data_IF_401130399992
#
_entry.id   IF_401130399992
#
_cell.length_a   1.000
_cell.length_b   1.000
_cell.length_c   1.000
_cell.angle_alpha   90.00
_cell.angle_beta   90.00
_cell.angle_gamma   90.00
#
_symmetry.space_group_name_H-M   'P 1'
#
loop_
_entity.id
_entity.type
_entity.pdbx_description
1 polymer ?
#
# COMPACT_ATOMS: atom_id res chain seq x y z
N UNK A 1 -40.34 25.43 8.26
CA UNK A 1 -40.31 26.42 7.79
C UNK A 1 -38.66 27.05 8.84
N UNK A 2 -37.43 26.97 8.64
CA UNK A 2 -36.39 27.94 9.25
C UNK A 2 -35.34 28.37 8.07
N UNK A 3 -34.69 29.20 8.47
CA UNK A 3 -34.51 30.80 7.65
C UNK A 3 -32.66 30.07 7.58
N UNK A 4 -32.30 30.65 6.58
CA UNK A 4 -30.86 30.99 6.66
C UNK A 4 -30.62 31.94 7.80
N UNK A 5 -29.39 32.15 8.15
CA UNK A 5 -28.23 32.99 8.70
C UNK A 5 -26.52 32.38 7.97
N UNK A 6 -26.64 33.89 7.56
CA UNK A 6 -25.03 33.74 7.15
C UNK A 6 -24.46 35.36 7.84
N UNK A 7 -23.85 34.72 8.56
CA UNK A 7 -23.13 36.20 9.39
C UNK A 7 -22.25 35.24 10.76
N UNK A 8 -21.24 35.45 11.53
CA UNK A 8 -20.05 35.81 11.15
C UNK A 8 -18.72 35.90 12.29
N UNK A 9 -17.17 35.30 12.06
CA UNK A 9 -16.46 35.58 13.03
C UNK A 9 -15.56 36.48 12.09
N UNK A 10 -14.64 36.97 12.06
CA UNK A 10 -13.75 37.86 12.78
C UNK A 10 -12.56 37.58 12.39
N UNK A 11 -12.04 38.13 11.40
CA UNK A 11 -9.97 38.37 11.09
C UNK A 11 -9.28 39.05 12.68
N UNK A 12 -8.91 38.67 12.89
CA UNK A 12 -8.07 39.11 13.87
C UNK A 12 -6.62 38.08 14.41
N UNK A 13 -6.01 38.01 13.66
CA UNK A 13 -4.42 38.54 13.80
C UNK A 13 -3.31 38.41 14.67
N UNK A 14 -2.34 37.71 14.15
CA UNK A 14 -0.68 37.86 14.41
C UNK A 14 -0.85 36.75 15.77
N UNK A 15 -0.25 35.90 15.28
CA UNK A 15 1.46 35.37 16.04
C UNK A 15 1.81 34.03 15.50
N UNK A 16 2.12 34.51 14.09
CA UNK A 16 3.57 33.47 13.41
C UNK A 16 5.03 34.19 14.10
N UNK A 17 5.33 33.08 15.07
CA UNK A 17 6.85 33.45 15.72
C UNK A 17 7.48 33.52 14.17
N UNK A 18 8.41 34.97 13.51
CA UNK A 18 9.23 34.80 13.02
C UNK A 18 10.39 34.60 14.13
N UNK A 19 10.92 33.31 14.04
CA UNK A 19 12.06 32.97 14.66
C UNK A 19 13.38 32.67 13.03
N UNK A 20 14.06 33.78 12.82
CA UNK A 20 15.07 33.52 12.23
C UNK A 20 15.80 32.36 11.42
N UNK A 21 15.52 32.90 10.19
CA UNK A 21 16.98 32.22 9.33
C UNK A 21 18.11 32.23 9.01
N UNK A 22 18.42 31.25 10.15
CA UNK A 22 19.78 31.20 10.90
C UNK A 22 20.18 30.50 9.78
N UNK A 23 21.24 30.80 8.52
CA UNK A 23 22.32 30.63 7.76
C UNK A 23 22.70 29.38 8.07
N UNK A 24 22.75 28.56 7.36
CA UNK A 24 23.84 27.21 7.45
C UNK A 24 25.34 27.95 7.89
N UNK A 25 25.62 27.25 8.96
CA UNK A 25 27.10 27.85 9.61
C UNK A 25 27.69 27.34 8.48
N UNK A 26 28.72 28.46 7.67
CA UNK A 26 29.78 28.35 6.66
C UNK A 26 30.94 28.16 6.94
N UNK A 27 31.59 27.38 8.09
CA UNK A 27 32.42 26.97 8.94
C UNK A 27 32.35 25.47 8.91
N UNK A 28 33.56 24.74 8.76
CA UNK A 28 33.40 23.68 9.21
C UNK A 28 33.69 23.48 11.18
N UNK A 29 32.71 22.30 11.69
CA UNK A 29 33.09 22.09 13.15
C UNK A 29 34.64 22.03 12.72
N UNK A 30 35.47 22.42 13.48
CA UNK A 30 37.17 22.05 13.89
C UNK A 30 36.79 21.85 15.35
N UNK A 31 36.13 20.16 15.46
CA UNK A 31 36.58 20.06 16.75
C UNK A 31 36.62 18.15 16.86
N UNK A 32 37.63 17.43 16.52
CA UNK A 32 37.51 16.15 16.94
C UNK A 32 36.79 15.54 18.10
N UNK A 33 35.95 14.32 18.00
CA UNK A 33 35.46 13.87 18.74
C UNK A 33 33.97 14.30 19.52
N UNK A 34 33.37 14.87 18.56
CA UNK A 34 31.84 15.29 18.84
C UNK A 34 30.60 14.38 17.92
N UNK A 35 29.65 14.57 18.37
CA UNK A 35 28.56 13.24 17.42
C UNK A 35 28.22 13.98 16.16
N UNK A 36 28.86 15.04 16.26
CA UNK A 36 28.88 15.90 14.22
C UNK A 36 29.89 15.03 13.59
N UNK A 37 30.99 14.44 13.80
CA UNK A 37 32.00 14.01 13.39
C UNK A 37 31.84 12.85 12.30
N UNK A 38 32.24 12.36 11.24
CA UNK A 38 32.16 11.28 10.43
C UNK A 38 32.87 10.13 10.79
N UNK A 39 33.87 10.57 11.32
CA UNK A 39 35.00 9.76 11.69
C UNK A 39 34.17 8.72 13.02
N UNK A 40 33.92 9.22 13.72
CA UNK A 40 33.49 9.00 15.37
C UNK A 40 32.78 7.70 14.84
N UNK A 41 33.04 6.56 15.62
CA UNK A 41 32.32 5.47 15.58
C UNK A 41 30.89 5.29 16.22
N UNK A 42 29.71 5.28 15.23
CA UNK A 42 28.55 5.11 15.38
C UNK A 42 27.98 3.56 16.30
N UNK A 43 27.30 3.60 17.01
CA UNK A 43 26.67 2.42 17.09
C UNK A 43 25.83 1.64 15.66
N UNK A 44 26.00 0.90 15.31
CA UNK A 44 25.63 0.26 14.11
C UNK A 44 24.13 0.28 14.27
N UNK A 45 23.54 0.75 12.82
CA UNK A 45 21.83 0.75 12.67
C UNK A 45 21.07 -0.53 13.09
N UNK A 46 20.33 -0.80 13.44
CA UNK A 46 19.94 -2.61 13.44
C UNK A 46 19.44 -2.80 11.87
N UNK A 47 19.34 -1.74 11.10
CA UNK A 47 19.12 -2.69 9.91
C UNK A 47 20.21 -2.66 8.77
N UNK A 48 21.34 -2.18 9.70
CA UNK A 48 22.60 -2.39 8.55
C UNK A 48 23.05 -3.47 8.18
N UNK A 49 21.99 -4.45 7.10
CA UNK A 49 22.84 -5.95 6.76
C UNK A 49 23.76 -5.56 5.63
N UNK A 50 24.38 -5.60 6.39
CA UNK A 50 25.76 -6.03 5.85
C UNK A 50 26.47 -6.04 4.32
N UNK A 51 26.20 -5.26 3.53
CA UNK A 51 26.39 -5.25 2.56
C UNK A 51 27.67 -4.78 2.26
N UNK A 52 28.36 -6.01 2.29
CA UNK A 52 30.48 -5.23 2.17
C UNK A 52 30.57 -4.57 0.73
N UNK A 53 30.41 -3.25 0.88
CA UNK A 53 30.91 -2.39 -0.14
C UNK A 53 32.65 -3.03 0.30
N UNK A 54 33.29 -2.63 -0.53
CA UNK A 54 34.75 -3.03 -0.62
C UNK A 54 35.29 -1.63 0.03
N UNK A 55 35.07 -1.30 1.66
CA UNK A 55 35.72 -0.23 2.18
C UNK A 55 37.08 -0.39 3.17
N UNK A 56 37.98 0.12 3.06
CA UNK A 56 38.96 -0.22 3.95
C UNK A 56 38.92 -0.20 5.44
N UNK A 57 37.70 0.03 5.61
CA UNK A 57 36.89 -0.10 7.60
C UNK A 57 36.24 -1.53 6.83
N UNK A 58 35.52 -1.98 6.62
CA UNK A 58 34.90 -3.14 6.56
C UNK A 58 36.11 -4.44 6.61
N UNK A 59 36.72 -4.29 5.50
CA UNK A 59 37.76 -5.19 4.88
C UNK A 59 38.86 -5.33 6.79
N UNK A 60 39.08 -4.06 7.22
CA UNK A 60 39.92 -3.97 8.37
C UNK A 60 39.00 -4.87 10.22
N UNK A 61 37.55 -4.81 9.72
CA UNK A 61 36.96 -5.01 10.50
C UNK A 61 36.92 -7.03 10.31
N UNK A 62 36.72 -7.24 9.31
CA UNK A 62 36.54 -8.75 9.01
C UNK A 62 37.85 -9.42 8.49
N UNK A 63 38.85 -8.85 8.68
CA UNK A 63 40.38 -9.61 7.87
C UNK A 63 40.94 -10.58 9.48
N UNK A 64 40.79 -9.79 9.98
CA UNK A 64 41.03 -10.89 11.69
C UNK A 64 40.28 -12.28 12.11
N UNK A 65 38.96 -12.24 11.94
CA UNK A 65 38.18 -13.70 11.31
C UNK A 65 38.18 -14.53 10.36
N UNK A 66 38.57 -13.58 9.36
CA UNK A 66 38.36 -14.59 7.89
C UNK A 66 38.74 -15.89 7.66
N UNK A 67 39.59 -16.14 8.94
CA UNK A 67 40.03 -17.91 8.71
C UNK A 67 39.35 -18.32 9.18
N UNK A 68 38.70 -17.88 10.31
CA UNK A 68 37.60 -18.84 11.11
C UNK A 68 36.44 -18.85 10.30
N UNK A 69 36.02 -17.88 9.63
CA UNK A 69 34.79 -17.81 8.93
C UNK A 69 34.88 -18.76 7.28
N UNK A 70 36.36 -18.87 7.13
CA UNK A 70 36.48 -19.36 5.50
C UNK A 70 36.23 -21.20 6.50
N UNK A 71 36.25 -21.38 7.50
CA UNK A 71 36.76 -22.63 8.60
C UNK A 71 34.88 -23.08 8.69
N UNK A 72 34.57 -22.00 9.27
CA UNK A 72 32.92 -22.31 9.21
C UNK A 72 32.28 -22.51 7.80
N UNK A 73 32.59 -21.65 6.80
CA UNK A 73 32.08 -21.60 6.22
C UNK A 73 32.11 -23.32 4.91
N UNK A 74 33.14 -23.55 5.47
CA UNK A 74 33.94 -24.97 4.77
C UNK A 74 32.97 -25.98 5.47
N UNK A 75 32.76 -26.21 6.81
CA UNK A 75 32.29 -27.03 7.72
C UNK A 75 30.51 -26.84 7.29
N UNK A 76 30.41 -26.12 6.93
CA UNK A 76 28.84 -26.04 6.89
C UNK A 76 28.65 -26.41 4.90
N UNK A 77 29.60 -26.16 4.15
CA UNK A 77 29.86 -26.69 2.71
C UNK A 77 29.78 -28.42 3.01
N UNK A 78 30.37 -28.67 4.15
CA UNK A 78 31.33 -30.04 4.01
C UNK A 78 30.14 -30.98 4.73
N UNK A 79 29.03 -30.74 5.65
CA UNK A 79 28.01 -30.96 6.29
C UNK A 79 26.73 -31.28 5.39
N UNK A 80 26.61 -30.71 4.22
CA UNK A 80 25.71 -30.85 3.51
C UNK A 80 25.70 -32.34 2.35
N UNK A 81 25.55 -33.65 2.90
CA UNK A 81 25.87 -34.79 2.10
C UNK A 81 25.04 -34.52 0.96
N UNK A 82 25.58 -34.61 -0.34
CA UNK A 82 24.95 -34.41 -1.53
C UNK A 82 23.58 -35.46 -2.21
N UNK A 83 23.38 -36.06 -1.12
CA UNK A 83 21.62 -37.00 -0.97
C UNK A 83 20.83 -35.81 -0.24
N UNK A 84 20.65 -35.28 0.65
CA UNK A 84 20.00 -34.68 1.71
C UNK A 84 19.67 -33.65 1.01
N UNK A 85 20.87 -32.75 0.68
CA UNK A 85 20.75 -31.45 0.16
C UNK A 85 19.93 -31.45 -1.10
N UNK A 86 19.94 -32.11 -2.11
CA UNK A 86 19.33 -32.84 -3.11
C UNK A 86 18.04 -33.09 -3.47
N UNK A 87 17.51 -33.73 -2.24
CA UNK A 87 16.08 -34.29 -1.83
C UNK A 87 15.66 -33.09 -1.24
N UNK A 88 16.17 -32.34 -0.14
CA UNK A 88 15.49 -31.38 -0.06
C UNK A 88 15.43 -30.19 -1.10
N UNK A 89 16.50 -29.86 -2.30
CA UNK A 89 16.07 -29.10 -3.19
C UNK A 89 14.84 -29.64 -4.07
N UNK A 90 14.71 -30.55 -4.37
CA UNK A 90 13.67 -31.43 -4.86
C UNK A 90 11.87 -31.34 -4.76
N UNK A 91 12.05 -31.62 -3.38
CA UNK A 91 10.99 -31.39 -1.83
C UNK A 91 10.88 -29.53 -1.90
N UNK A 92 11.72 -29.13 -1.88
CA UNK A 92 11.21 -27.17 -1.62
C UNK A 92 11.25 -26.61 -3.39
N UNK A 93 11.26 -27.95 -4.08
CA UNK A 93 11.08 -27.04 -5.56
C UNK A 93 9.58 -27.85 -6.12
N UNK A 94 9.00 -28.73 -5.27
CA UNK A 94 7.71 -29.29 -5.11
C UNK A 94 6.61 -28.52 -4.37
N UNK A 95 7.26 -28.21 -3.38
CA UNK A 95 6.48 -26.82 -1.96
C UNK A 95 6.15 -26.06 -3.21
N UNK A 96 7.31 -24.86 -3.73
CA UNK A 96 6.93 -24.35 -4.73
C UNK A 96 5.80 -24.30 -5.64
N UNK A 97 6.51 -25.71 -6.76
CA UNK A 97 5.33 -25.48 -8.06
C UNK A 97 3.94 -25.92 -6.97
N UNK A 98 3.34 -26.35 -5.81
CA UNK A 98 2.07 -26.27 -5.47
C UNK A 98 1.76 -25.51 -5.02
N UNK A 99 2.23 -24.14 -4.45
CA UNK A 99 2.40 -22.94 -4.03
C UNK A 99 1.45 -21.86 -4.68
N UNK A 100 2.57 -22.10 -6.13
CA UNK A 100 2.75 -21.77 -7.27
C UNK A 100 1.31 -22.14 -8.24
N UNK A 101 0.85 -23.26 -8.07
CA UNK A 101 -0.55 -23.83 -8.62
C UNK A 101 -1.34 -23.34 -7.74
N UNK A 102 -1.81 -23.33 -6.22
CA UNK A 102 -2.47 -22.54 -5.42
C UNK A 102 -3.20 -21.59 -6.02
N UNK A 103 -1.91 -20.50 -5.99
CA UNK A 103 -2.08 -19.20 -5.78
C UNK A 103 -2.61 -18.66 -7.60
N UNK A 104 -1.79 -19.35 -8.58
CA UNK A 104 -2.35 -18.96 -9.61
C UNK A 104 -4.23 -19.43 -9.59
N UNK A 105 -4.71 -20.84 -9.22
CA UNK A 105 -6.13 -20.96 -9.07
C UNK A 105 -6.80 -19.66 -7.96
N UNK A 106 -6.35 -19.50 -7.13
CA UNK A 106 -6.67 -18.25 -6.45
C UNK A 106 -6.85 -16.89 -6.88
N UNK A 107 -5.86 -16.59 -7.53
CA UNK A 107 -5.80 -15.77 -8.31
C UNK A 107 -7.33 -15.31 -9.80
N UNK A 108 -7.38 -16.63 -10.36
CA UNK A 108 -8.27 -17.09 -11.53
C UNK A 108 -10.00 -17.12 -10.69
N UNK A 109 -9.88 -17.96 -9.63
CA UNK A 109 -11.46 -17.28 -8.91
C UNK A 109 -11.76 -16.11 -8.47
N UNK A 110 -10.19 -15.30 -8.29
CA UNK A 110 -10.34 -14.08 -7.67
C UNK A 110 -11.10 -13.06 -8.96
N UNK A 111 -10.47 -12.94 -9.78
CA UNK A 111 -10.71 -12.53 -11.30
C UNK A 111 -12.55 -12.60 -11.57
N UNK A 112 -12.65 -13.79 -11.67
CA UNK A 112 -13.86 -14.41 -12.05
C UNK A 112 -14.91 -13.66 -10.88
N UNK A 113 -14.92 -13.53 -9.42
CA UNK A 113 -15.71 -13.00 -8.77
C UNK A 113 -15.63 -11.46 -8.85
N UNK A 114 -14.65 -10.81 -9.43
CA UNK A 114 -14.95 -9.09 -9.75
C UNK A 114 -15.24 -9.70 -11.03
N UNK A 115 -15.45 -10.03 -11.66
CA UNK A 115 -15.90 -9.61 -13.19
C UNK A 115 -17.50 -9.95 -13.20
N UNK A 116 -17.78 -10.50 -12.03
CA UNK A 116 -19.55 -11.55 -11.82
C UNK A 116 -20.23 -10.28 -10.91
N UNK A 117 -19.12 -9.48 -10.01
CA UNK A 117 -19.39 -8.11 -8.80
C UNK A 117 -19.54 -6.54 -10.18
N UNK A 118 -18.21 -6.87 -10.86
CA UNK A 118 -18.57 -5.51 -12.10
C UNK A 118 -20.05 -5.73 -12.97
N UNK A 119 -20.45 -7.25 -13.57
CA UNK A 119 -21.77 -7.56 -14.53
C UNK A 119 -22.61 -7.02 -13.50
N UNK A 120 -22.61 -7.38 -11.77
CA UNK A 120 -23.64 -7.27 -10.92
C UNK A 120 -24.01 -5.39 -10.74
N UNK A 121 -23.06 -4.77 -10.56
CA UNK A 121 -22.87 -3.21 -10.17
C UNK A 121 -23.12 -2.96 -11.91
N UNK A 122 -22.82 -3.34 -12.86
CA UNK A 122 -23.57 -2.46 -14.01
C UNK A 122 -25.19 -2.76 -14.84
N UNK A 123 -25.12 -3.97 -14.27
CA UNK A 123 -26.76 -4.17 -14.19
C UNK A 123 -27.59 -3.26 -13.04
N UNK A 124 -27.22 -3.14 -11.90
CA UNK A 124 -28.03 -2.23 -10.99
C UNK A 124 -28.08 -1.00 -11.60
N UNK A 125 -26.78 -0.31 -11.76
CA UNK A 125 -26.78 1.11 -12.75
C UNK A 125 -27.45 1.27 -14.12
N UNK A 126 -27.75 0.11 -14.71
CA UNK A 126 -28.74 0.31 -15.94
C UNK A 126 -30.30 0.24 -14.81
N UNK A 127 -30.68 -0.37 -14.37
CA UNK A 127 -31.88 -0.57 -13.33
C UNK A 127 -32.28 0.74 -12.89
N UNK A 128 -31.15 1.26 -12.02
CA UNK A 128 -31.33 2.86 -11.80
C UNK A 128 -31.70 3.46 -12.65
N UNK A 129 -31.35 3.66 -13.92
CA UNK A 129 -31.38 4.43 -14.65
C UNK A 129 -32.99 4.43 -15.38
N UNK A 130 -33.42 2.91 -15.83
CA UNK A 130 -34.15 2.74 -16.23
C UNK A 130 -35.48 2.99 -14.95
N UNK A 131 -35.30 2.85 -13.82
CA UNK A 131 -36.32 3.01 -12.71
C UNK A 131 -36.54 4.76 -13.38
N UNK A 132 -35.53 5.55 -12.83
CA UNK A 132 -35.48 7.54 -13.19
C UNK A 132 -36.22 7.66 -14.66
N UNK A 133 -36.14 7.01 -15.48
CA UNK A 133 -36.34 7.30 -16.87
C UNK A 133 -37.80 7.01 -16.70
N UNK A 134 -38.64 6.14 -16.27
CA UNK A 134 -40.03 5.44 -15.72
C UNK A 134 -40.64 6.75 -14.87
N UNK A 135 -39.59 7.01 -14.10
CA UNK A 135 -40.21 8.10 -12.75
C UNK A 135 -40.38 9.69 -13.97
N UNK A 136 -39.53 9.98 -14.39
CA UNK A 136 -39.63 11.09 -15.04
C UNK A 136 -40.99 10.99 -15.99
N UNK A 137 -40.93 10.06 -17.10
CA UNK A 137 -42.72 10.00 -17.39
C UNK A 137 -43.64 9.79 -16.82
N UNK A 138 -43.63 9.35 -15.42
CA UNK A 138 -45.03 9.83 -14.15
C UNK A 138 -44.98 11.07 -13.96
N UNK A 139 -44.24 11.83 -13.34
CA UNK A 139 -44.19 13.02 -13.20
C UNK A 139 -44.43 13.77 -14.39
N UNK A 140 -44.13 13.81 -15.54
CA UNK A 140 -44.27 14.30 -16.49
C UNK A 140 -45.91 14.11 -17.15
N UNK A 141 -46.68 13.05 -17.17
CA UNK A 141 -47.98 12.32 -17.32
C UNK A 141 -48.84 13.27 -15.95
N UNK A 142 -47.94 13.42 -14.65
CA UNK A 142 -48.97 13.63 -13.54
C UNK A 142 -49.06 15.35 -13.65
N UNK A 143 -48.20 16.17 -14.73
CA UNK A 143 -47.80 17.23 -14.72
C UNK A 143 -49.13 17.64 -16.00
N UNK A 144 -49.41 16.78 -16.55
CA UNK A 144 -50.52 17.26 -17.51
C UNK A 144 -51.70 16.80 -17.20
N UNK A 145 -52.21 16.48 -16.09
CA UNK A 145 -53.15 16.42 -15.17
C UNK A 145 -53.74 14.60 -14.73
N UNK A 146 -52.96 13.37 -15.24
CA UNK A 146 -53.25 12.06 -15.64
C UNK A 146 -53.17 12.04 -14.13
N UNK A 147 -54.22 11.92 -13.21
CA UNK A 147 -54.57 11.59 -11.58
C UNK A 147 -54.11 10.01 -11.61
N UNK A 148 -53.84 9.17 -12.52
CA UNK A 148 -53.62 7.63 -12.52
C UNK A 148 -51.85 7.71 -12.45
N UNK A 149 -51.03 8.93 -12.75
CA UNK A 149 -49.92 9.02 -13.01
C UNK A 149 -49.47 9.46 -11.58
N UNK A 150 -50.19 10.23 -11.19
CA UNK A 150 -49.81 10.74 -9.89
C UNK A 150 -49.69 10.25 -8.68
N UNK A 151 -50.40 9.02 -8.64
CA UNK A 151 -51.12 8.37 -7.26
C UNK A 151 -49.90 6.55 -7.55
N UNK A 152 -49.54 7.03 -8.64
CA UNK A 152 -48.60 5.78 -8.90
C UNK A 152 -47.18 5.94 -8.10
N UNK A 153 -46.47 4.39 -7.73
CA UNK A 153 -45.75 4.76 -6.49
C UNK A 153 -44.67 4.44 -6.99
N UNK A 154 -43.47 4.99 -6.76
CA UNK A 154 -42.22 5.12 -6.89
C UNK A 154 -41.44 3.96 -8.05
N UNK A 155 -41.71 3.87 -9.41
CA UNK A 155 -40.35 3.19 -9.40
C UNK A 155 -38.83 2.15 -8.82
N UNK A 156 -39.43 1.14 -8.15
CA UNK A 156 -38.21 0.56 -7.80
C UNK A 156 -37.33 -0.38 -8.44
N UNK A 157 -35.77 0.46 -8.51
CA UNK A 157 -35.07 -0.13 -9.42
C UNK A 157 -34.49 -1.65 -9.34
N UNK A 158 -35.05 -2.36 -8.28
CA UNK A 158 -34.89 -3.69 -7.98
C UNK A 158 -35.82 -4.42 -9.16
N UNK A 159 -36.75 -4.04 -9.33
CA UNK A 159 -38.25 -4.58 -10.75
C UNK A 159 -37.71 -4.34 -12.35
N UNK A 160 -36.32 -3.50 -12.47
CA UNK A 160 -35.66 -3.63 -13.33
C UNK A 160 -33.94 -4.09 -13.63
N UNK A 161 -33.62 -5.23 -12.67
CA UNK A 161 -32.76 -5.81 -12.85
C UNK A 161 -32.87 -7.18 -13.11
N UNK A 162 -32.86 -6.80 -14.84
CA UNK A 162 -33.47 -8.14 -15.45
C UNK A 162 -31.60 -8.26 -16.08
#
# INVERSE_FOLDING_TARGET
>A
MLKRLIAGAALVALAAPLAAQNAAPTNPPTQPGTKEDPGTPRTPLPADRGYDKPQVRTEAINNPNKDEVAAANSMTSGSSAAGTAAAISADLQGQYNADMAAWLDAMRTRDARIAANASHYDRQQRAYADAMYVWRMQVRDCERGFQFACNRPTPNPADFMR
#
